data_IF_650703356137
#
_entry.id   IF_650703356137
#
_cell.length_a   1.000
_cell.length_b   1.000
_cell.length_c   1.000
_cell.angle_alpha   90.00
_cell.angle_beta   90.00
_cell.angle_gamma   90.00
#
_symmetry.space_group_name_H-M   'P 1'
#
loop_
_entity.id
_entity.type
_entity.pdbx_description
1 polymer ?
#
# COMPACT_ATOMS: atom_id res chain seq x y z
N UNK A 1 -33.57 -13.62 -38.33
CA UNK A 1 -32.83 -12.48 -37.00
C UNK A 1 -33.16 -13.89 -36.04
N UNK A 2 -32.18 -14.32 -35.50
CA UNK A 2 -32.54 -15.11 -34.25
C UNK A 2 -33.17 -14.30 -33.22
N UNK A 3 -34.21 -14.67 -32.45
CA UNK A 3 -34.88 -14.06 -31.71
C UNK A 3 -33.88 -14.30 -30.10
N UNK A 4 -33.69 -13.17 -29.27
CA UNK A 4 -33.28 -12.27 -27.94
C UNK A 4 -32.84 -14.27 -27.36
N UNK A 5 -34.22 -15.12 -27.47
CA UNK A 5 -34.11 -16.44 -26.86
C UNK A 5 -33.24 -17.40 -27.78
N UNK A 6 -33.27 -17.36 -28.54
CA UNK A 6 -32.36 -18.40 -29.05
C UNK A 6 -30.47 -17.89 -29.45
N UNK A 7 -30.72 -16.53 -29.19
CA UNK A 7 -28.91 -15.52 -28.61
C UNK A 7 -28.66 -16.27 -27.09
N UNK A 8 -29.49 -16.55 -26.51
CA UNK A 8 -29.20 -16.53 -25.29
C UNK A 8 -28.79 -17.85 -25.01
N UNK A 9 -29.64 -18.97 -25.48
CA UNK A 9 -29.52 -20.57 -25.36
C UNK A 9 -28.26 -20.91 -26.10
N UNK A 10 -27.84 -19.83 -27.45
CA UNK A 10 -26.37 -20.13 -28.03
C UNK A 10 -25.15 -19.80 -27.22
N UNK A 11 -25.45 -18.78 -26.47
CA UNK A 11 -24.32 -18.72 -25.96
C UNK A 11 -24.30 -19.53 -24.35
N UNK A 12 -25.23 -20.06 -24.15
CA UNK A 12 -25.22 -20.48 -22.77
C UNK A 12 -24.15 -22.61 -23.13
N UNK A 13 -24.69 -22.68 -24.17
CA UNK A 13 -24.21 -23.83 -25.32
C UNK A 13 -22.59 -23.89 -25.53
N UNK A 14 -22.71 -22.39 -26.01
CA UNK A 14 -20.89 -22.41 -26.36
C UNK A 14 -20.31 -22.04 -25.34
N UNK A 15 -20.58 -21.55 -24.06
CA UNK A 15 -20.04 -21.76 -22.80
C UNK A 15 -19.96 -22.82 -22.09
N UNK A 16 -20.10 -23.99 -22.64
CA UNK A 16 -20.47 -25.24 -21.80
C UNK A 16 -21.72 -25.70 -21.11
N UNK A 17 -22.30 -25.38 -21.37
CA UNK A 17 -23.67 -25.22 -20.71
C UNK A 17 -24.22 -24.59 -19.87
N UNK A 18 -25.68 -24.78 -19.35
CA UNK A 18 -26.17 -24.03 -17.83
C UNK A 18 -25.27 -24.57 -16.63
N UNK A 19 -25.03 -26.09 -16.60
CA UNK A 19 -24.40 -26.64 -15.94
C UNK A 19 -22.52 -25.81 -14.95
N UNK A 20 -21.98 -25.47 -16.12
CA UNK A 20 -21.06 -24.48 -16.06
C UNK A 20 -21.23 -22.83 -15.75
N UNK A 21 -22.36 -22.46 -15.68
CA UNK A 21 -22.65 -21.08 -15.20
C UNK A 21 -23.09 -21.20 -13.83
N UNK A 22 -21.99 -20.32 -13.34
CA UNK A 22 -22.13 -19.99 -11.43
C UNK A 22 -22.98 -19.39 -11.85
N UNK A 23 -22.58 -18.43 -12.05
CA UNK A 23 -23.58 -16.80 -12.02
C UNK A 23 -23.65 -15.78 -12.99
N UNK A 24 -24.95 -15.08 -13.26
CA UNK A 24 -24.78 -14.23 -14.62
C UNK A 24 -24.94 -12.84 -13.77
N UNK A 25 -24.29 -11.67 -14.37
CA UNK A 25 -24.57 -10.29 -14.36
C UNK A 25 -24.79 -9.56 -15.70
N UNK A 26 -25.32 -8.59 -15.52
CA UNK A 26 -24.61 -7.26 -16.68
C UNK A 26 -24.67 -5.68 -16.38
N UNK A 27 -23.56 -5.42 -16.97
CA UNK A 27 -23.49 -3.78 -16.94
C UNK A 27 -24.44 -3.17 -18.52
N UNK A 28 -23.79 -2.27 -18.62
CA UNK A 28 -24.23 -0.97 -19.60
C UNK A 28 -24.36 -1.70 -21.44
N UNK A 29 -23.09 -2.63 -21.39
CA UNK A 29 -22.91 -2.96 -22.67
C UNK A 29 -22.20 -4.15 -22.63
N UNK A 30 -22.11 -5.06 -21.28
CA UNK A 30 -22.10 -6.90 -21.25
C UNK A 30 -22.74 -7.22 -20.66
N UNK A 31 -22.76 -8.83 -21.06
CA UNK A 31 -23.13 -9.93 -19.83
C UNK A 31 -22.23 -10.48 -19.52
N UNK A 32 -21.99 -10.85 -18.19
CA UNK A 32 -20.89 -10.97 -17.49
C UNK A 32 -21.03 -12.49 -16.75
N UNK A 33 -20.78 -13.65 -17.21
CA UNK A 33 -20.94 -15.02 -16.98
C UNK A 33 -19.75 -15.58 -16.01
N UNK A 34 -19.66 -15.74 -14.90
CA UNK A 34 -18.91 -17.13 -13.62
C UNK A 34 -19.26 -18.15 -14.33
N UNK A 35 -18.25 -18.93 -15.18
CA UNK A 35 -18.06 -20.02 -15.04
C UNK A 35 -17.52 -21.18 -14.37
N UNK A 36 -18.07 -22.14 -13.82
CA UNK A 36 -16.73 -23.55 -12.55
C UNK A 36 -15.88 -23.98 -13.63
N UNK A 37 -15.86 -24.35 -15.09
CA UNK A 37 -14.75 -24.43 -15.81
C UNK A 37 -14.35 -23.63 -17.02
N UNK A 38 -13.58 -22.91 -17.09
CA UNK A 38 -13.24 -22.15 -17.71
C UNK A 38 -12.48 -22.53 -19.57
N UNK A 39 -12.08 -23.82 -19.59
CA UNK A 39 -11.57 -24.66 -20.90
C UNK A 39 -12.99 -25.61 -21.29
N UNK A 40 -13.89 -24.99 -20.85
CA UNK A 40 -15.38 -25.32 -21.48
C UNK A 40 -15.87 -24.52 -22.40
N UNK A 41 -15.28 -23.14 -22.36
CA UNK A 41 -15.46 -21.87 -23.73
C UNK A 41 -15.35 -22.31 -24.69
N UNK A 42 -16.23 -22.33 -25.60
CA UNK A 42 -15.45 -22.03 -27.03
C UNK A 42 -15.94 -20.76 -27.21
N UNK A 43 -14.55 -20.26 -27.42
CA UNK A 43 -14.31 -18.56 -27.49
C UNK A 43 -14.74 -18.51 -28.92
N UNK A 44 -14.82 -19.19 -30.00
CA UNK A 44 -14.64 -18.81 -31.48
C UNK A 44 -16.22 -18.97 -31.98
N UNK A 45 -16.96 -19.39 -31.11
CA UNK A 45 -18.23 -19.87 -31.29
C UNK A 45 -19.06 -18.74 -30.69
N UNK A 46 -18.35 -18.42 -29.23
CA UNK A 46 -19.47 -17.27 -28.70
C UNK A 46 -19.03 -15.95 -29.65
N UNK A 47 -18.00 -15.45 -30.24
CA UNK A 47 -18.07 -14.77 -31.28
C UNK A 47 -18.75 -14.63 -32.33
N UNK A 48 -18.69 -16.05 -32.91
CA UNK A 48 -19.60 -15.97 -34.12
C UNK A 48 -21.52 -15.93 -33.47
N UNK A 49 -22.03 -16.04 -32.25
CA UNK A 49 -22.93 -15.93 -31.82
C UNK A 49 -23.50 -14.46 -32.50
N UNK A 50 -24.83 -14.69 -33.48
CA UNK A 50 -25.87 -13.18 -33.54
C UNK A 50 -26.06 -12.01 -32.33
N UNK A 51 -25.54 -11.07 -32.88
CA UNK A 51 -25.37 -9.93 -31.96
C UNK A 51 -24.19 -9.29 -31.01
N UNK A 52 -23.52 -10.80 -30.92
CA UNK A 52 -22.22 -10.37 -30.08
C UNK A 52 -21.19 -9.36 -30.89
N UNK A 53 -20.73 -8.52 -30.16
CA UNK A 53 -19.74 -7.83 -31.18
C UNK A 53 -17.95 -8.20 -30.51
N UNK A 54 -18.24 -8.85 -29.79
CA UNK A 54 -16.76 -9.33 -28.85
C UNK A 54 -16.67 -9.90 -27.59
N UNK A 55 -16.06 -10.92 -27.13
CA UNK A 55 -15.69 -12.15 -25.90
C UNK A 55 -14.49 -11.64 -25.43
N UNK A 56 -14.63 -12.18 -24.41
CA UNK A 56 -12.81 -12.20 -23.56
C UNK A 56 -13.30 -12.70 -21.79
N UNK A 57 -12.52 -13.33 -21.62
CA UNK A 57 -12.29 -13.60 -20.07
C UNK A 57 -11.43 -12.60 -19.71
N UNK A 58 -11.97 -11.92 -18.54
CA UNK A 58 -10.73 -10.74 -17.67
C UNK A 58 -12.10 -10.92 -16.09
N UNK A 59 -10.72 -10.93 -15.16
CA UNK A 59 -11.03 -10.58 -13.90
C UNK A 59 -12.03 -12.03 -13.14
N UNK A 60 -11.74 -13.05 -13.52
CA UNK A 60 -12.38 -14.04 -12.96
C UNK A 60 -13.91 -14.37 -13.82
N UNK A 61 -14.72 -13.51 -14.84
CA UNK A 61 -15.49 -13.57 -15.79
C UNK A 61 -15.61 -13.64 -17.14
N UNK A 62 -16.36 -14.16 -17.49
CA UNK A 62 -16.66 -14.66 -19.03
C UNK A 62 -17.71 -13.31 -19.76
N UNK A 63 -16.60 -12.01 -20.62
CA UNK A 63 -17.69 -11.00 -20.80
C UNK A 63 -17.89 -11.25 -22.15
N UNK A 64 -19.57 -10.74 -22.68
CA UNK A 64 -19.92 -11.10 -23.97
C UNK A 64 -20.28 -9.45 -24.01
N UNK A 65 -20.11 -8.89 -25.30
CA UNK A 65 -20.31 -7.45 -25.50
C UNK A 65 -21.32 -7.56 -26.55
N UNK A 66 -22.47 -7.22 -25.91
CA UNK A 66 -23.80 -7.33 -26.69
C UNK A 66 -24.40 -5.78 -27.31
N UNK A 67 -23.53 -4.56 -26.40
CA UNK A 67 -24.04 -3.06 -26.07
C UNK A 67 -25.37 -2.48 -25.78
N UNK A 68 -25.50 -1.63 -25.63
CA UNK A 68 -26.42 -0.86 -25.19
C UNK A 68 -27.74 -1.14 -25.29
N UNK A 69 -28.51 -1.55 -24.33
CA UNK A 69 -30.56 -2.16 -24.74
C UNK A 69 -30.27 -3.43 -24.63
N UNK A 70 -29.60 -3.88 -25.62
CA UNK A 70 -29.60 -5.74 -26.34
C UNK A 70 -29.31 -6.11 -25.09
N UNK A 71 -28.17 -5.51 -24.48
CA UNK A 71 -27.54 -6.77 -22.74
C UNK A 71 -28.28 -7.08 -22.07
N UNK A 72 -29.74 -6.14 -21.52
CA UNK A 72 -30.65 -6.49 -20.93
C UNK A 72 -31.51 -7.53 -20.96
N UNK A 73 -31.80 -7.27 -22.36
CA UNK A 73 -32.86 -8.88 -23.07
C UNK A 73 -32.52 -9.86 -23.05
N UNK A 74 -30.88 -9.77 -23.21
CA UNK A 74 -30.23 -10.83 -23.78
C UNK A 74 -30.03 -11.77 -22.12
N UNK A 75 -29.69 -10.51 -21.22
CA UNK A 75 -29.81 -11.20 -19.59
C UNK A 75 -31.00 -11.75 -19.19
N UNK A 76 -32.19 -10.82 -19.04
CA UNK A 76 -33.01 -11.18 -19.17
C UNK A 76 -33.75 -13.31 -19.69
N UNK A 77 -33.06 -13.36 -20.75
CA UNK A 77 -33.38 -14.42 -21.64
C UNK A 77 -32.69 -15.56 -21.20
N UNK A 78 -31.06 -15.18 -20.58
CA UNK A 78 -30.29 -16.30 -19.70
C UNK A 78 -30.55 -16.15 -18.41
N UNK A 79 -31.61 -15.79 -18.03
CA UNK A 79 -32.20 -15.84 -16.31
C UNK A 79 -32.89 -16.54 -16.76
N UNK A 80 -34.22 -16.62 -17.47
CA UNK A 80 -35.20 -16.73 -17.59
C UNK A 80 -34.88 -18.65 -18.12
N UNK A 81 -34.16 -18.99 -19.16
CA UNK A 81 -33.49 -20.20 -19.47
C UNK A 81 -32.73 -20.80 -18.34
N UNK A 82 -32.84 -20.44 -16.76
CA UNK A 82 -32.35 -21.03 -15.54
C UNK A 82 -30.93 -20.52 -14.59
N UNK A 83 -29.91 -19.89 -15.87
CA UNK A 83 -28.70 -18.88 -15.16
C UNK A 83 -29.19 -18.20 -14.01
N UNK A 84 -28.68 -18.71 -12.55
CA UNK A 84 -28.67 -18.16 -11.51
C UNK A 84 -28.42 -16.34 -11.31
N UNK A 85 -29.00 -15.97 -11.26
CA UNK A 85 -29.17 -14.33 -11.49
C UNK A 85 -28.19 -14.16 -10.03
N UNK A 86 -27.07 -13.50 -10.10
CA UNK A 86 -26.08 -13.26 -8.62
C UNK A 86 -25.95 -11.61 -8.47
N UNK A 87 -26.15 -10.70 -7.36
CA UNK A 87 -25.50 -9.97 -7.32
C UNK A 87 -24.51 -9.49 -7.64
N UNK A 88 -23.67 -8.35 -7.79
CA UNK A 88 -22.14 -8.05 -8.29
C UNK A 88 -21.76 -8.10 -6.42
N UNK A 89 -22.26 -8.09 -5.15
CA UNK A 89 -21.43 -8.78 -4.03
C UNK A 89 -21.51 -10.04 -3.97
N UNK A 90 -22.07 -10.79 -4.36
CA UNK A 90 -22.02 -12.52 -3.92
C UNK A 90 -20.71 -13.21 -4.99
N UNK A 91 -21.07 -12.57 -6.72
CA UNK A 91 -19.58 -12.59 -7.17
C UNK A 91 -18.19 -12.41 -6.47
N UNK A 92 -18.34 -11.39 -5.58
CA UNK A 92 -17.01 -10.95 -4.71
C UNK A 92 -16.49 -11.44 -4.06
N UNK A 93 -17.47 -11.97 -2.97
CA UNK A 93 -17.44 -12.95 -2.26
C UNK A 93 -17.05 -14.66 -2.30
N UNK A 94 -17.41 -14.95 -3.55
CA UNK A 94 -17.36 -16.02 -4.08
C UNK A 94 -15.23 -15.93 -4.42
N UNK A 95 -15.30 -14.72 -5.30
CA UNK A 95 -13.60 -15.09 -5.27
C UNK A 95 -12.69 -14.15 -4.49
N UNK A 96 -13.36 -14.34 -3.61
CA UNK A 96 -12.25 -14.19 -1.62
C UNK A 96 -11.98 -15.24 -1.53
N UNK A 97 -12.87 -16.56 -1.70
CA UNK A 97 -12.46 -17.42 -1.02
C UNK A 97 -11.21 -18.43 -1.85
N UNK A 98 -11.10 -17.87 -2.91
CA UNK A 98 -10.05 -18.50 -3.99
C UNK A 98 -8.58 -18.77 -3.25
N UNK A 99 -8.04 -19.39 -2.52
CA UNK A 99 -6.40 -19.56 -2.45
C UNK A 99 -5.92 -19.42 -0.78
N UNK A 100 -4.86 -20.08 -0.31
CA UNK A 100 -4.92 -20.10 1.24
C UNK A 100 -4.72 -18.80 1.70
N UNK A 101 -5.21 -19.34 3.05
CA UNK A 101 -5.56 -18.17 4.13
C UNK A 101 -4.64 -17.01 4.23
N UNK A 102 -3.11 -17.37 3.98
CA UNK A 102 -2.36 -16.36 3.75
C UNK A 102 -2.45 -15.20 2.49
N UNK A 103 -2.88 -15.85 1.19
CA UNK A 103 -3.20 -15.37 0.34
C UNK A 103 -4.28 -14.25 0.30
N UNK A 104 -5.12 -15.02 0.92
CA UNK A 104 -6.51 -14.16 1.18
C UNK A 104 -6.34 -12.57 2.48
N UNK A 105 -5.37 -13.23 3.28
CA UNK A 105 -4.86 -11.83 4.23
C UNK A 105 -4.50 -10.93 2.77
N UNK A 106 -2.86 -11.35 2.47
CA UNK A 106 -2.49 -10.54 1.57
C UNK A 106 -3.10 -9.70 0.52
N UNK A 107 -4.41 -10.28 0.24
CA UNK A 107 -5.25 -9.88 -0.90
C UNK A 107 -6.60 -8.96 -0.37
N UNK A 108 -6.75 -8.97 0.63
CA UNK A 108 -7.46 -7.52 1.56
C UNK A 108 -7.01 -6.59 2.02
N UNK A 109 -5.88 -7.16 2.10
CA UNK A 109 -4.42 -5.70 2.94
C UNK A 109 -4.52 -5.21 1.67
N UNK A 110 -4.25 -5.90 0.09
CA UNK A 110 -3.89 -5.32 -1.22
C UNK A 110 -5.40 -4.19 -1.61
N UNK A 111 -6.59 -4.97 -1.37
CA UNK A 111 -7.89 -4.35 -1.46
C UNK A 111 -7.81 -2.69 -0.95
N UNK A 112 -7.24 -2.89 0.48
CA UNK A 112 -7.30 -1.61 1.47
C UNK A 112 -6.44 -0.50 1.00
N UNK A 113 -5.42 -0.60 0.01
CA UNK A 113 -4.18 -0.24 -0.11
C UNK A 113 -4.95 0.59 -1.82
N UNK A 114 -5.23 -0.74 -2.66
CA UNK A 114 -5.75 -0.02 -3.95
C UNK A 114 -6.47 1.47 -4.34
N UNK A 115 -7.26 1.66 -3.63
CA UNK A 115 -8.13 3.59 -3.93
C UNK A 115 -7.36 4.28 -3.29
N UNK A 116 -6.35 4.28 -2.67
CA UNK A 116 -5.59 5.07 -1.90
C UNK A 116 -4.23 5.42 -2.52
N UNK A 117 -4.00 4.81 -3.51
CA UNK A 117 -2.51 4.19 -4.15
C UNK A 117 -2.36 5.84 -4.70
N UNK A 118 -3.06 5.81 -5.75
CA UNK A 118 -3.32 7.32 -6.42
C UNK A 118 -2.46 8.74 -5.76
N UNK A 119 -3.36 8.97 -4.34
CA UNK A 119 -2.60 9.79 -3.97
C UNK A 119 -1.46 9.99 -3.11
N UNK A 120 -1.29 8.88 -2.44
CA UNK A 120 0.27 8.35 -2.39
C UNK A 120 1.38 8.64 -3.49
N UNK A 121 0.78 7.99 -4.44
CA UNK A 121 1.93 8.48 -5.73
C UNK A 121 1.96 9.33 -5.44
N UNK A 122 0.78 10.68 -5.63
CA UNK A 122 1.51 11.87 -6.13
C UNK A 122 1.99 12.72 -5.07
N UNK A 123 1.29 12.30 -4.06
CA UNK A 123 1.99 12.90 -2.80
C UNK A 123 3.45 12.76 -2.54
N UNK A 124 3.62 11.65 -2.43
CA UNK A 124 4.90 11.20 -2.17
C UNK A 124 5.95 11.21 -3.45
N UNK A 125 5.74 11.68 -4.38
CA UNK A 125 6.55 11.95 -5.65
C UNK A 125 7.10 13.42 -5.04
N UNK A 126 5.86 14.15 -5.09
CA UNK A 126 6.57 15.74 -4.54
C UNK A 126 6.84 16.09 -3.28
N UNK A 127 6.97 14.96 -2.30
CA UNK A 127 7.68 15.13 -1.30
C UNK A 127 8.98 14.71 -1.42
N UNK A 128 9.56 13.68 -2.04
CA UNK A 128 10.69 13.57 -2.25
C UNK A 128 11.21 14.16 -3.40
N UNK A 129 10.68 15.37 -4.10
CA UNK A 129 11.17 16.62 -5.28
C UNK A 129 11.31 17.64 -4.04
N UNK A 130 10.46 17.92 -3.43
CA UNK A 130 10.54 18.96 -2.11
C UNK A 130 11.74 18.36 -1.43
N UNK A 131 11.83 17.70 -1.10
CA UNK A 131 13.47 16.94 -0.38
C UNK A 131 14.60 17.48 -0.99
N UNK A 132 14.99 17.06 -1.99
CA UNK A 132 15.47 17.29 -3.06
C UNK A 132 16.02 18.99 -3.12
N UNK A 133 14.95 19.30 -3.79
CA UNK A 133 14.99 21.15 -3.79
C UNK A 133 15.54 21.72 -3.14
N UNK A 134 15.36 21.32 -1.66
CA UNK A 134 15.56 21.78 -0.64
C UNK A 134 16.53 21.62 0.39
N UNK A 135 17.82 21.15 -0.22
CA UNK A 135 18.58 20.61 0.06
C UNK A 135 20.09 21.30 -0.06
N UNK A 136 20.45 22.01 1.20
CA UNK A 136 21.31 23.24 1.10
C UNK A 136 22.46 22.89 -0.44
N UNK A 137 23.09 21.81 -0.72
CA UNK A 137 23.94 21.70 -1.61
C UNK A 137 23.36 22.00 -2.92
N UNK A 138 22.05 21.73 -3.40
CA UNK A 138 21.42 22.14 -4.21
C UNK A 138 20.78 23.08 -4.46
N UNK A 139 20.48 24.54 -3.22
CA UNK A 139 20.38 25.72 -3.03
C UNK A 139 21.51 26.35 -3.35
N UNK A 140 22.76 25.92 -3.13
CA UNK A 140 23.86 26.28 -3.16
C UNK A 140 24.39 26.58 -5.02
N UNK A 141 23.80 25.74 -5.68
CA UNK A 141 24.10 25.76 -6.55
C UNK A 141 23.49 26.88 -7.35
N UNK A 142 22.20 27.65 -6.70
CA UNK A 142 21.84 28.49 -7.29
C UNK A 142 22.11 30.36 -6.31
N UNK A 143 22.92 29.99 -5.91
CA UNK A 143 23.42 31.15 -4.47
C UNK A 143 22.43 31.13 -3.33
N UNK A 144 21.33 30.36 -3.29
CA UNK A 144 21.05 30.63 -2.37
C UNK A 144 21.04 29.20 -1.19
N UNK A 145 20.43 29.71 0.18
CA UNK A 145 20.23 28.54 1.09
C UNK A 145 19.13 28.53 1.77
N UNK A 146 18.61 27.55 2.39
CA UNK A 146 17.47 27.15 2.92
C UNK A 146 16.44 28.59 3.57
N UNK A 147 16.78 29.37 4.19
CA UNK A 147 16.98 30.55 4.88
C UNK A 147 16.73 31.54 3.73
N UNK A 148 16.53 31.72 2.85
CA UNK A 148 16.49 31.89 1.48
C UNK A 148 14.80 31.63 1.10
N UNK A 149 14.58 30.39 1.66
CA UNK A 149 13.37 29.97 0.91
C UNK A 149 11.87 30.75 1.86
N UNK A 150 11.04 31.27 1.09
CA UNK A 150 9.94 31.70 2.31
C UNK A 150 9.42 30.56 3.08
N UNK A 151 9.13 31.23 4.21
CA UNK A 151 8.41 30.27 5.20
C UNK A 151 6.87 29.72 4.62
N UNK A 152 6.28 30.64 4.20
CA UNK A 152 4.98 30.56 3.66
C UNK A 152 4.94 29.54 2.63
N UNK A 153 5.85 29.58 1.48
CA UNK A 153 5.93 29.11 0.46
C UNK A 153 6.59 27.11 1.13
N UNK A 154 7.43 26.93 1.79
CA UNK A 154 8.08 26.10 2.28
C UNK A 154 6.60 24.98 3.05
N UNK A 155 5.96 25.74 3.57
CA UNK A 155 4.67 25.46 4.46
C UNK A 155 3.37 25.04 3.19
N UNK A 156 3.27 25.60 2.18
CA UNK A 156 2.29 25.49 1.21
C UNK A 156 2.62 23.88 0.37
N UNK A 157 4.35 23.81 0.23
CA UNK A 157 4.28 22.47 -0.27
C UNK A 157 4.76 21.57 0.98
N UNK A 158 4.67 21.77 2.16
CA UNK A 158 4.03 20.45 3.19
C UNK A 158 2.73 20.15 3.34
N UNK A 159 1.66 21.15 3.14
CA UNK A 159 0.22 20.94 2.99
C UNK A 159 0.20 20.40 1.68
N UNK A 160 0.62 20.38 0.74
CA UNK A 160 0.74 19.91 -0.69
C UNK A 160 1.08 18.43 -0.29
N UNK A 161 2.63 18.06 0.21
CA UNK A 161 2.95 16.92 0.27
C UNK A 161 2.55 16.17 1.16
N UNK A 162 2.82 16.16 2.56
CA UNK A 162 2.47 15.78 3.84
C UNK A 162 1.11 15.41 4.15
N UNK A 163 0.11 15.91 3.74
CA UNK A 163 -1.40 16.05 3.97
C UNK A 163 -1.52 14.22 4.07
N UNK A 164 -1.48 13.85 2.98
CA UNK A 164 -1.81 12.80 2.73
C UNK A 164 -1.18 11.32 3.35
N UNK A 165 0.17 11.81 4.14
CA UNK A 165 1.18 10.63 5.31
C UNK A 165 0.38 11.09 6.18
N UNK A 166 0.23 12.16 6.84
CA UNK A 166 -0.09 12.31 7.97
C UNK A 166 -1.93 12.18 8.22
N UNK A 167 -2.11 12.06 6.99
CA UNK A 167 -3.62 11.49 7.13
C UNK A 167 -4.07 10.62 6.62
N UNK A 168 -3.32 9.10 6.64
CA UNK A 168 -2.71 7.73 5.79
C UNK A 168 -3.77 7.09 6.78
N UNK A 169 -3.72 7.08 8.55
CA UNK A 169 -4.77 6.08 9.15
C UNK A 169 -6.34 6.44 8.91
N UNK A 170 -6.14 7.87 8.67
CA UNK A 170 -7.52 8.35 8.23
C UNK A 170 -8.54 7.58 6.20
N UNK A 171 -7.28 7.63 5.36
CA UNK A 171 -7.67 6.42 4.48
C UNK A 171 -7.55 5.23 4.48
N UNK A 172 -6.50 4.74 5.32
CA UNK A 172 -6.86 3.42 5.74
C UNK A 172 -8.12 2.64 5.98
N UNK A 173 -8.04 3.61 7.40
CA UNK A 173 -9.59 3.40 7.89
C UNK A 173 -10.64 3.19 7.45
N UNK A 174 -10.97 4.53 6.28
CA UNK A 174 -12.16 4.23 5.47
C UNK A 174 -11.79 2.84 4.50
N UNK A 175 -10.88 2.92 3.75
CA UNK A 175 -10.91 1.79 2.86
C UNK A 175 -11.13 0.47 3.54
N UNK A 176 -11.18 0.15 5.05
CA UNK A 176 -10.81 -0.53 5.33
C UNK A 176 -12.18 -0.99 5.48
N UNK A 177 -13.09 -0.07 6.05
CA UNK A 177 -14.13 -0.05 6.43
C UNK A 177 -15.17 -0.72 5.22
N UNK A 178 -14.66 0.16 4.26
CA UNK A 178 -15.29 -0.50 2.98
C UNK A 178 -15.21 -1.57 2.29
N UNK A 179 -14.15 -2.24 2.58
CA UNK A 179 -13.67 -3.30 2.20
C UNK A 179 -14.01 -4.46 3.01
N UNK A 180 -14.21 -4.43 4.19
CA UNK A 180 -14.62 -5.58 5.56
C UNK A 180 -16.61 -5.17 5.51
N UNK A 181 -16.87 -3.95 4.70
CA UNK A 181 -18.31 -4.01 4.66
C UNK A 181 -19.23 -2.92 5.69
N UNK A 182 -18.48 -2.59 6.49
CA UNK A 182 -18.52 -1.44 7.27
C UNK A 182 -19.13 -0.19 6.61
N UNK A 183 -19.40 0.93 7.09
CA UNK A 183 -19.73 2.40 6.52
C UNK A 183 -18.23 3.04 6.89
N UNK A 184 -17.92 3.36 4.79
CA UNK A 184 -16.87 3.89 5.41
C UNK A 184 -16.54 5.37 5.43
N UNK A 185 -17.82 6.34 5.90
CA UNK A 185 -17.61 7.14 6.76
C UNK A 185 -17.27 7.53 7.88
N UNK A 186 -17.58 6.20 8.74
CA UNK A 186 -17.23 5.97 10.14
C UNK A 186 -16.10 5.53 10.24
N UNK A 187 -15.57 4.77 9.32
CA UNK A 187 -14.06 4.25 9.41
C UNK A 187 -13.24 5.63 9.19
N UNK A 188 -13.47 6.35 8.34
CA UNK A 188 -12.83 7.91 7.67
C UNK A 188 -12.74 8.37 8.78
N UNK A 189 -14.27 8.80 9.71
CA UNK A 189 -13.98 9.50 11.05
C UNK A 189 -13.15 8.99 12.23
N UNK A 190 -13.04 7.21 12.32
CA UNK A 190 -12.82 6.97 13.20
C UNK A 190 -10.99 7.27 13.23
N UNK A 191 -10.52 6.88 11.61
CA UNK A 191 -8.99 7.28 11.50
C UNK A 191 -9.22 8.84 11.15
N UNK A 192 -9.67 9.82 11.51
CA UNK A 192 -9.59 10.99 12.12
C UNK A 192 -9.37 11.61 13.47
N UNK A 193 -9.80 10.75 14.11
CA UNK A 193 -9.52 11.08 15.75
C UNK A 193 -8.36 10.08 15.81
N UNK A 194 -7.93 8.57 15.05
CA UNK A 194 -6.33 8.50 15.35
C UNK A 194 -5.27 9.82 15.01
N UNK A 195 -5.40 10.84 14.38
CA UNK A 195 -4.14 11.52 13.77
C UNK A 195 -5.08 13.05 14.24
N UNK A 196 -5.94 13.33 14.93
CA UNK A 196 -6.38 14.90 15.22
C UNK A 196 -5.65 15.50 15.84
N UNK A 197 -5.30 17.08 15.72
CA UNK A 197 -4.56 17.58 16.55
C UNK A 197 -4.62 18.42 17.78
N UNK A 198 -5.25 17.55 17.77
CA UNK A 198 -6.03 17.18 19.93
C UNK A 198 -5.20 16.48 20.39
N UNK A 199 -4.27 15.44 19.35
CA UNK A 199 -3.54 14.50 20.18
C UNK A 199 -1.90 14.61 19.65
N UNK A 200 -0.93 14.74 20.52
CA UNK A 200 0.18 15.32 20.66
C UNK A 200 0.36 14.34 18.66
N UNK A 201 1.26 14.89 18.05
CA UNK A 201 1.56 14.45 16.83
C UNK A 201 3.13 13.56 17.20
N UNK A 202 2.45 12.10 16.41
CA UNK A 202 3.82 10.89 16.65
C UNK A 202 4.80 11.66 16.76
N UNK A 203 5.56 11.72 14.90
CA UNK A 203 6.36 12.44 14.84
C UNK A 203 6.92 13.50 15.38
N UNK A 204 6.72 14.36 16.06
CA UNK A 204 7.34 15.14 17.17
C UNK A 204 7.91 14.53 18.26
N UNK A 205 6.74 13.64 18.95
CA UNK A 205 6.90 12.79 20.01
C UNK A 205 8.42 12.29 20.13
N UNK A 206 8.23 11.35 18.78
CA UNK A 206 9.74 10.42 18.50
C UNK A 206 10.50 11.37 18.19
N UNK A 207 10.32 12.56 17.40
CA UNK A 207 11.96 13.25 18.01
C UNK A 207 12.07 13.91 18.85
N UNK A 208 11.43 13.82 20.15
CA UNK A 208 11.90 14.33 21.27
C UNK A 208 11.12 15.98 21.35
N UNK A 209 10.43 16.65 20.65
CA UNK A 209 9.98 17.94 20.59
C UNK A 209 8.48 18.07 21.25
N UNK A 210 8.41 16.78 21.19
CA UNK A 210 6.89 17.08 22.36
C UNK A 210 6.51 16.15 23.46
N UNK A 211 5.65 16.00 23.96
CA UNK A 211 5.35 15.29 24.92
C UNK A 211 4.12 14.38 24.94
N UNK A 212 3.82 12.88 24.87
CA UNK A 212 2.77 11.93 25.36
C UNK A 212 1.83 12.20 25.91
N UNK A 213 0.69 12.78 26.07
CA UNK A 213 -0.51 12.57 26.62
C UNK A 213 -0.28 11.76 27.85
N UNK A 214 -0.57 11.94 29.11
CA UNK A 214 -0.68 10.61 30.41
C UNK A 214 -1.83 10.55 30.69
N UNK A 215 -2.76 9.73 30.10
CA UNK A 215 -4.38 9.35 30.82
C UNK A 215 -3.85 7.89 32.06
N UNK A 216 -4.48 8.47 32.65
CA UNK A 216 -4.72 7.54 34.04
C UNK A 216 -3.41 7.61 34.81
N UNK A 217 -2.35 8.84 34.63
CA UNK A 217 -0.90 8.80 34.99
C UNK A 217 -0.08 7.85 34.55
N UNK A 218 -0.49 7.42 33.47
CA UNK A 218 0.44 5.92 33.13
C UNK A 218 0.87 5.47 31.43
N UNK A 219 -0.52 6.15 31.33
CA UNK A 219 -0.43 5.41 29.45
C UNK A 219 -0.29 6.26 28.61
N UNK A 220 0.83 6.14 28.41
CA UNK A 220 0.76 7.15 27.03
C UNK A 220 0.14 6.86 25.96
N UNK A 221 -0.06 8.50 25.55
CA UNK A 221 -1.09 8.44 24.05
C UNK A 221 -0.45 9.79 23.56
N UNK A 222 -0.20 9.16 22.00
CA UNK A 222 -0.41 9.95 20.98
C UNK A 222 -1.33 9.69 20.03
N UNK A 223 -0.94 10.70 18.85
CA UNK A 223 -1.76 10.20 17.57
C UNK A 223 -0.70 9.39 17.06
N UNK A 224 -1.49 9.10 15.92
CA UNK A 224 -0.94 7.67 14.85
C UNK A 224 -0.61 8.46 13.50
N UNK A 225 -0.06 9.42 13.04
CA UNK A 225 0.26 10.15 12.08
C UNK A 225 1.10 9.05 10.96
N UNK A 226 1.03 9.02 10.10
CA UNK A 226 1.89 7.80 9.13
C UNK A 226 1.66 6.37 9.38
N UNK A 227 1.11 5.94 10.37
CA UNK A 227 0.91 4.67 11.28
C UNK A 227 0.00 3.44 10.27
N UNK A 228 0.37 2.29 9.87
CA UNK A 228 -0.91 1.93 8.72
C UNK A 228 -1.40 0.45 9.43
N UNK A 229 -0.56 0.06 10.32
CA UNK A 229 -0.75 -1.43 10.83
C UNK A 229 -1.96 -1.04 11.76
N UNK A 230 -1.69 -0.33 12.96
CA UNK A 230 -2.53 0.24 13.91
C UNK A 230 -4.21 0.93 13.25
N UNK A 231 -4.17 1.46 12.29
CA UNK A 231 -5.55 2.16 11.61
C UNK A 231 -6.25 1.15 10.95
N UNK A 232 -5.34 0.11 9.98
CA UNK A 232 -5.99 -1.25 9.55
C UNK A 232 -6.51 -2.06 10.51
N UNK A 233 -5.84 -2.52 11.88
CA UNK A 233 -6.28 -3.37 13.15
C UNK A 233 -7.66 -2.65 13.50
N UNK A 234 -7.83 -1.01 14.04
CA UNK A 234 -8.72 -0.49 14.50
C UNK A 234 -10.29 -0.52 13.30
N UNK A 235 -10.21 -0.02 12.10
CA UNK A 235 -10.15 -0.28 10.69
C UNK A 235 -11.00 -1.65 10.78
N UNK A 236 -10.43 -2.84 11.00
CA UNK A 236 -10.54 -4.25 10.41
C UNK A 236 -11.82 -4.40 11.70
N UNK A 237 -11.23 -4.48 13.20
CA UNK A 237 -12.12 -4.78 14.27
C UNK A 237 -13.25 -3.65 14.50
N UNK A 238 -13.33 -2.34 14.12
CA UNK A 238 -14.19 -1.26 13.88
C UNK A 238 -15.32 -2.23 12.96
N UNK A 239 -14.99 -2.56 11.62
CA UNK A 239 -16.44 -2.44 10.82
C UNK A 239 -16.76 -4.29 11.09
N UNK A 240 -16.43 -5.10 11.64
CA UNK A 240 -17.08 -6.17 12.55
C UNK A 240 -17.63 -6.24 13.82
N UNK A 241 -17.22 -5.04 14.39
CA UNK A 241 -17.85 -4.45 15.81
C UNK A 241 -19.33 -3.87 14.74
N UNK A 242 -19.10 -2.79 14.03
CA UNK A 242 -20.05 -1.98 13.41
C UNK A 242 -21.40 -3.14 12.57
N UNK A 243 -21.34 -4.06 12.36
CA UNK A 243 -21.56 -5.16 11.71
C UNK A 243 -22.46 -5.78 12.60
N UNK A 244 -21.78 -5.94 14.23
CA UNK A 244 -22.34 -6.37 14.94
C UNK A 244 -23.59 -6.24 15.43
N UNK A 245 -23.35 -4.31 16.37
CA UNK A 245 -24.36 -3.75 17.03
C UNK A 245 -25.11 -3.58 16.28
N UNK A 246 -25.05 -3.05 14.92
CA UNK A 246 -26.24 -2.98 14.11
C UNK A 246 -27.41 -4.42 14.18
N UNK A 247 -26.85 -5.21 14.20
CA UNK A 247 -27.99 -6.41 14.36
C UNK A 247 -28.47 -6.65 16.07
N UNK A 248 -27.82 -5.79 17.17
CA UNK A 248 -28.54 -5.91 18.47
C UNK A 248 -28.95 -4.75 18.31
N UNK A 249 -28.88 -3.58 18.17
CA UNK A 249 -29.62 -2.51 17.92
C UNK A 249 -30.84 -2.31 17.02
N UNK A 250 -31.97 -1.96 18.13
CA UNK A 250 -33.10 -1.48 17.13
C UNK A 250 -33.31 -0.66 15.89
N UNK A 251 -34.12 -1.12 15.20
CA UNK A 251 -34.01 -0.27 13.51
C UNK A 251 -34.60 1.20 14.22
N UNK A 252 -35.22 1.48 14.50
CA UNK A 252 -35.37 3.38 15.34
C UNK A 252 -34.27 3.75 15.66
N UNK A 253 -33.51 3.11 16.38
CA UNK A 253 -31.80 3.99 17.04
C UNK A 253 -30.92 3.46 16.30
N UNK A 254 -30.98 2.28 15.10
CA UNK A 254 -29.68 2.34 14.52
C UNK A 254 -28.83 3.05 13.75
N UNK A 255 -29.28 4.30 13.53
CA UNK A 255 -28.77 5.91 12.93
C UNK A 255 -27.94 5.93 13.60
N UNK A 256 -28.55 6.21 15.18
CA UNK A 256 -27.81 6.92 15.97
C UNK A 256 -26.79 6.27 16.88
N UNK A 257 -27.20 5.17 17.75
CA UNK A 257 -26.58 4.27 18.53
C UNK A 257 -25.23 3.45 18.07
N UNK A 258 -25.41 3.16 16.74
CA UNK A 258 -24.32 2.15 16.37
C UNK A 258 -23.42 3.00 15.62
N UNK A 259 -23.57 4.16 14.59
CA UNK A 259 -22.33 4.68 14.96
C UNK A 259 -21.49 5.24 15.75
N UNK A 260 -22.17 5.47 17.32
CA UNK A 260 -21.66 6.62 18.32
C UNK A 260 -21.14 5.39 19.19
N UNK A 261 -21.60 4.22 19.01
CA UNK A 261 -20.89 3.30 19.74
C UNK A 261 -20.05 2.52 19.27
N UNK A 262 -19.63 2.40 18.06
CA UNK A 262 -18.81 2.36 17.00
C UNK A 262 -17.32 2.78 17.06
N UNK A 263 -17.71 4.28 17.33
CA UNK A 263 -16.67 4.98 17.31
C UNK A 263 -16.32 5.36 18.50
N UNK A 264 -17.01 5.15 20.01
CA UNK A 264 -16.57 4.96 21.06
C UNK A 264 -15.59 4.07 21.74
N UNK A 265 -16.22 3.01 21.16
CA UNK A 265 -15.87 1.48 21.63
C UNK A 265 -14.44 1.49 20.83
N UNK A 266 -13.90 2.25 19.50
CA UNK A 266 -13.26 1.72 18.64
C UNK A 266 -12.04 3.11 18.60
N UNK A 267 -12.31 4.40 19.10
CA UNK A 267 -11.41 5.09 19.64
C UNK A 267 -10.57 4.55 20.75
N UNK A 268 -11.48 4.27 22.16
CA UNK A 268 -11.12 3.77 23.03
C UNK A 268 -10.15 2.79 23.23
N UNK A 269 -10.62 1.83 22.44
CA UNK A 269 -9.16 0.61 22.30
C UNK A 269 -8.40 1.08 21.33
N UNK A 270 -8.26 1.57 20.63
CA UNK A 270 -7.49 2.42 19.59
C UNK A 270 -6.41 2.86 20.38
N UNK A 271 -6.49 3.78 21.32
CA UNK A 271 -5.63 4.92 22.39
C UNK A 271 -4.99 4.24 23.50
N UNK A 272 -5.63 3.19 23.93
CA UNK A 272 -5.74 2.64 25.40
C UNK A 272 -5.28 1.61 25.07
N UNK A 273 -4.94 0.33 24.33
CA UNK A 273 -4.91 -0.80 23.99
C UNK A 273 -3.86 -0.70 22.67
N UNK A 274 -4.51 -0.16 21.29
CA UNK A 274 -3.69 -0.71 20.32
C UNK A 274 -2.65 0.01 20.69
N UNK A 275 -2.28 1.25 20.95
CA UNK A 275 -1.29 2.63 21.19
C UNK A 275 0.02 2.07 21.90
N UNK A 276 -0.65 1.65 22.99
CA UNK A 276 0.87 0.98 24.09
C UNK A 276 1.14 -0.36 23.81
N UNK A 277 0.83 -1.21 22.71
CA UNK A 277 1.39 -1.98 22.60
C UNK A 277 1.79 -1.67 21.24
N UNK A 278 1.87 -0.79 20.81
CA UNK A 278 2.78 -0.72 19.60
C UNK A 278 4.03 0.58 19.80
N UNK A 279 3.65 1.42 20.76
CA UNK A 279 4.81 2.02 21.34
C UNK A 279 5.78 0.98 22.39
N UNK A 280 5.39 -0.35 22.96
CA UNK A 280 6.20 -1.24 23.23
C UNK A 280 7.24 -1.72 22.65
N UNK A 281 6.44 -1.64 21.25
CA UNK A 281 6.96 -2.23 19.64
C UNK A 281 7.66 -1.59 20.02
N UNK A 282 7.93 -0.59 19.47
CA UNK A 282 8.86 0.85 18.92
C UNK A 282 10.13 0.76 20.13
N UNK A 283 9.69 0.85 21.12
CA UNK A 283 11.14 0.49 22.41
C UNK A 283 11.66 -0.58 21.70
N UNK A 284 11.43 -1.76 21.58
CA UNK A 284 12.08 -3.39 21.05
C UNK A 284 12.93 -2.69 20.09
N UNK A 285 11.68 -2.44 19.57
CA UNK A 285 12.79 -2.53 18.06
C UNK A 285 13.91 -1.58 17.85
N UNK A 286 13.94 -0.02 18.66
CA UNK A 286 14.74 1.05 18.52
C UNK A 286 16.25 0.12 19.88
N UNK A 287 16.36 -0.69 20.84
CA UNK A 287 16.90 -1.35 21.70
C UNK A 287 17.81 -2.44 20.74
N UNK A 288 16.62 -3.33 19.71
CA UNK A 288 17.33 -4.07 18.73
C UNK A 288 18.20 -3.28 17.89
N UNK A 289 17.35 -2.81 17.06
CA UNK A 289 18.35 -1.80 16.38
C UNK A 289 20.00 -1.51 16.70
N UNK A 290 19.73 -0.98 17.73
CA UNK A 290 21.48 -0.25 18.32
C UNK A 290 21.83 -1.26 18.76
N UNK A 291 21.46 -2.66 19.30
CA UNK A 291 22.50 -3.57 19.41
C UNK A 291 22.94 -4.00 17.95
N UNK A 292 21.68 -4.50 16.69
CA UNK A 292 22.05 -4.72 15.62
C UNK A 292 23.10 -3.91 15.07
N UNK A 293 23.59 -3.01 15.40
CA UNK A 293 24.16 -1.80 14.40
C UNK A 293 25.91 -1.99 15.01
N UNK A 294 25.79 -2.74 16.22
CA UNK A 294 27.10 -3.03 17.12
C UNK A 294 28.33 -4.08 15.87
N UNK A 295 26.91 -5.01 14.91
CA UNK A 295 27.52 -6.51 14.83
C UNK A 295 28.30 -6.46 13.81
N UNK A 296 29.69 -6.98 13.73
CA UNK A 296 30.84 -6.88 12.99
C UNK A 296 30.38 -7.55 11.67
N UNK A 297 31.59 -7.42 10.35
CA UNK A 297 31.76 -7.86 9.17
C UNK A 297 30.47 -7.82 8.59
N UNK A 298 29.68 -5.97 8.41
CA UNK A 298 28.56 -5.94 7.74
C UNK A 298 27.19 -6.59 8.35
N UNK A 299 27.38 -7.48 9.10
CA UNK A 299 26.16 -8.22 9.66
C UNK A 299 24.95 -7.43 9.88
N UNK A 300 25.46 -6.18 10.53
CA UNK A 300 24.40 -5.03 10.81
C UNK A 300 23.47 -4.92 9.82
N UNK A 301 24.31 -4.23 8.55
CA UNK A 301 23.33 -3.51 7.30
C UNK A 301 22.95 -4.68 6.65
N UNK A 302 23.29 -6.36 6.80
CA UNK A 302 22.84 -7.14 6.03
C UNK A 302 21.39 -7.51 7.09
N UNK A 303 20.87 -7.48 8.19
CA UNK A 303 19.84 -7.70 9.21
C UNK A 303 18.73 -6.34 8.80
N UNK A 304 19.39 -5.19 9.45
CA UNK A 304 18.83 -4.20 9.24
C UNK A 304 18.35 -3.80 7.83
N UNK A 305 18.95 -3.87 6.29
CA UNK A 305 18.77 -3.64 5.04
C UNK A 305 17.81 -4.80 4.91
N UNK A 306 18.20 -6.04 5.62
CA UNK A 306 16.42 -6.79 4.98
C UNK A 306 15.05 -6.30 5.67
N UNK A 307 15.06 -6.31 7.52
CA UNK A 307 14.14 -5.99 8.10
C UNK A 307 13.15 -4.62 8.38
N UNK A 308 14.17 -3.43 7.48
CA UNK A 308 13.67 -2.28 7.53
C UNK A 308 12.92 -1.90 6.77
N UNK A 309 12.74 -2.04 5.37
CA UNK A 309 10.68 -2.14 4.93
C UNK A 309 10.12 -3.00 5.46
N UNK A 310 9.91 -4.04 6.07
CA UNK A 310 8.87 -4.32 6.89
C UNK A 310 8.62 -3.83 8.25
N UNK A 311 9.40 -3.05 8.79
CA UNK A 311 9.07 -2.05 9.91
C UNK A 311 8.57 -0.66 9.23
N UNK A 312 8.38 -0.41 8.07
CA UNK A 312 8.31 0.77 7.44
C UNK A 312 6.47 0.68 7.30
N UNK A 313 6.25 -1.06 6.92
CA UNK A 313 5.17 -1.49 6.83
C UNK A 313 3.77 -1.08 8.01
N UNK A 314 4.68 -1.51 9.18
CA UNK A 314 4.07 -1.16 10.44
C UNK A 314 3.65 0.32 10.70
N UNK A 315 4.88 1.16 9.84
CA UNK A 315 4.50 3.09 10.47
C UNK A 315 5.35 3.33 11.80
N UNK A 316 5.94 2.14 12.18
CA UNK A 316 6.85 2.58 13.72
C UNK A 316 8.40 2.88 13.02
N UNK A 317 8.87 3.16 11.92
CA UNK A 317 10.09 3.57 11.37
C UNK A 317 10.15 4.50 11.68
N UNK A 318 9.41 5.39 11.83
CA UNK A 318 9.75 6.99 12.48
C UNK A 318 10.54 7.19 13.93
N UNK A 319 10.93 5.98 14.61
CA UNK A 319 11.32 6.00 15.72
C UNK A 319 12.51 6.28 15.25
N UNK A 320 12.98 5.61 14.04
CA UNK A 320 14.50 5.65 13.88
C UNK A 320 14.95 7.23 13.22
N UNK A 321 13.95 8.12 13.40
CA UNK A 321 14.37 10.04 13.12
C UNK A 321 15.41 9.80 14.73
N UNK A 322 14.79 9.98 15.60
CA UNK A 322 15.23 9.72 16.98
C UNK A 322 16.62 8.99 17.15
N UNK A 323 16.73 8.03 16.40
CA UNK A 323 18.22 7.25 16.03
C UNK A 323 19.03 7.62 16.05
N UNK A 324 18.95 8.08 14.58
CA UNK A 324 19.89 9.12 13.34
C UNK A 324 20.33 10.35 14.19
N UNK A 325 19.80 11.00 14.88
CA UNK A 325 19.51 12.32 15.51
C UNK A 325 21.00 11.44 16.81
N UNK A 326 20.19 10.90 17.69
CA UNK A 326 21.01 9.86 18.52
C UNK A 326 22.53 9.62 18.22
N UNK A 327 22.69 9.12 16.79
CA UNK A 327 23.87 8.27 16.18
C UNK A 327 24.62 9.33 16.34
N UNK A 328 24.10 10.43 15.53
CA UNK A 328 24.32 11.79 15.31
C UNK A 328 25.57 12.48 15.98
N UNK A 329 24.52 12.84 16.80
CA UNK A 329 25.43 13.54 18.40
C UNK A 329 26.29 12.63 18.98
N UNK A 330 25.89 11.39 19.05
CA UNK A 330 27.02 10.57 19.98
C UNK A 330 28.61 10.20 19.63
N UNK A 331 28.47 10.39 17.69
CA UNK A 331 29.39 9.82 16.66
C UNK A 331 29.80 10.52 15.83
N UNK A 332 29.05 11.95 15.45
CA UNK A 332 29.51 12.51 14.79
C UNK A 332 29.26 12.55 13.28
N UNK A 333 28.64 11.10 12.81
CA UNK A 333 27.87 10.98 11.84
C UNK A 333 27.26 9.62 11.85
N UNK A 334 25.88 9.20 10.94
CA UNK A 334 25.17 8.31 10.64
C UNK A 334 25.09 6.99 9.74
N UNK A 335 25.65 6.14 10.58
CA UNK A 335 25.91 5.01 9.67
C UNK A 335 24.23 4.13 9.83
N UNK A 336 23.65 4.60 9.72
CA UNK A 336 21.78 4.08 10.12
C UNK A 336 21.73 4.29 8.27
N UNK A 337 21.53 5.28 8.32
CA UNK A 337 21.36 5.98 6.51
C UNK A 337 21.48 5.74 5.66
N UNK A 338 22.73 5.23 5.34
CA UNK A 338 23.36 4.37 4.05
C UNK A 338 22.59 2.82 3.84
N UNK A 339 22.25 2.04 4.87
CA UNK A 339 21.94 0.97 5.49
C UNK A 339 19.85 1.20 4.83
N UNK A 340 19.68 2.01 5.39
CA UNK A 340 18.29 2.57 5.00
C UNK A 340 17.78 2.67 3.65
N UNK A 341 18.89 3.72 2.99
CA UNK A 341 18.99 4.01 1.59
C UNK A 341 19.19 2.95 0.91
N UNK A 342 19.88 2.25 0.82
CA UNK A 342 19.86 0.76 -0.31
C UNK A 342 18.71 0.12 0.63
N UNK A 343 17.76 -0.10 1.53
CA UNK A 343 16.90 -1.34 1.86
C UNK A 343 15.28 -0.21 1.03
N UNK A 344 15.31 1.05 0.75
CA UNK A 344 14.62 1.49 -0.02
C UNK A 344 14.69 1.49 -1.85
N UNK A 345 16.04 1.89 -1.59
CA UNK A 345 16.36 2.07 -3.19
C UNK A 345 16.17 0.23 -3.78
N UNK A 346 16.49 -0.66 -3.00
CA UNK A 346 16.09 -2.33 -3.31
C UNK A 346 14.73 -1.80 -3.61
N UNK A 347 13.43 -1.48 -2.58
CA UNK A 347 12.45 -1.69 -2.90
C UNK A 347 11.63 -0.55 -4.55
N UNK A 348 12.35 0.49 -4.74
CA UNK A 348 12.05 1.05 -6.13
C UNK A 348 12.77 0.11 -6.94
N UNK A 349 13.55 -0.47 -7.11
CA UNK A 349 14.44 -1.11 -7.75
C UNK A 349 13.42 -2.68 -8.19
N UNK A 350 12.63 -3.20 -7.42
CA UNK A 350 11.63 -4.18 -7.05
C UNK A 350 10.67 -3.52 -7.92
N UNK A 351 10.11 -2.41 -7.70
CA UNK A 351 9.00 -1.69 -8.34
C UNK A 351 9.24 -1.27 -10.08
N UNK A 352 10.37 -1.07 -9.85
CA UNK A 352 10.83 -0.91 -11.59
C UNK A 352 10.66 -1.84 -12.20
N UNK A 353 11.41 -3.29 -11.97
CA UNK A 353 11.17 -3.86 -12.60
C UNK A 353 9.84 -4.62 -12.94
N UNK A 354 9.06 -4.49 -12.12
CA UNK A 354 7.34 -4.64 -12.08
C UNK A 354 6.92 -3.60 -13.45
N UNK A 355 7.42 -2.58 -12.92
CA UNK A 355 6.58 -1.44 -14.22
C UNK A 355 7.47 -1.46 -15.85
N UNK A 356 8.38 -1.88 -15.58
CA UNK A 356 9.18 -2.32 -17.13
C UNK A 356 8.57 -3.62 -17.76
N UNK A 357 8.12 -4.62 -16.80
CA UNK A 357 7.97 -6.23 -17.10
C UNK A 357 6.50 -6.30 -17.55
N UNK A 358 5.41 -5.28 -16.79
CA UNK A 358 4.25 -5.81 -17.01
C UNK A 358 4.06 -5.08 -18.58
N UNK A 359 2.73 -5.69 -19.04
CA UNK A 359 2.33 -5.63 -20.21
C UNK A 359 0.93 -4.02 -19.77
N UNK A 360 0.42 -3.97 -18.50
CA UNK A 360 -0.56 -3.50 -18.26
C UNK A 360 -0.37 -1.74 -18.07
N UNK A 361 -1.18 -1.25 -18.89
CA UNK A 361 -0.89 -0.09 -19.10
C UNK A 361 -1.24 0.95 -17.74
N UNK A 362 -2.28 -0.20 -17.02
CA UNK A 362 -2.34 0.87 -15.81
C UNK A 362 -1.20 0.51 -14.61
N UNK A 363 -0.66 -0.45 -14.82
CA UNK A 363 0.18 -1.15 -13.28
C UNK A 363 1.45 -0.50 -13.89
N UNK A 364 1.80 0.16 -15.20
CA UNK A 364 3.21 0.60 -15.55
C UNK A 364 2.67 2.02 -15.27
N UNK A 365 1.70 2.49 -15.22
CA UNK A 365 1.59 4.04 -14.87
C UNK A 365 1.47 4.23 -13.44
N UNK A 366 1.77 3.34 -12.38
CA UNK A 366 1.31 3.23 -10.89
C UNK A 366 2.78 3.11 -10.85
N UNK A 367 3.62 1.49 -11.57
CA UNK A 367 4.95 1.06 -10.77
C UNK A 367 6.19 2.09 -11.36
N UNK A 368 5.87 2.74 -12.36
CA UNK A 368 7.68 3.91 -12.99
C UNK A 368 7.40 4.89 -11.87
N UNK A 369 6.29 5.64 -11.48
CA UNK A 369 6.01 7.03 -10.59
C UNK A 369 6.71 6.36 -9.43
N UNK A 370 5.81 4.95 -8.93
CA UNK A 370 5.79 4.92 -7.30
C UNK A 370 7.69 4.34 -7.55
N UNK A 371 8.06 3.70 -8.31
CA UNK A 371 9.61 3.54 -8.25
C UNK A 371 10.74 4.80 -8.18
N UNK A 372 10.16 5.86 -8.84
CA UNK A 372 10.87 7.20 -9.14
C UNK A 372 10.82 8.14 -7.50
N UNK A 373 9.32 7.61 -7.03
CA UNK A 373 9.44 7.81 -5.17
C UNK A 373 10.32 7.67 -4.42
N UNK A 374 10.37 5.90 -4.62
CA UNK A 374 11.33 5.26 -3.99
C UNK A 374 12.56 6.02 -3.87
N UNK A 375 13.21 6.10 -5.40
CA UNK A 375 14.42 7.19 -5.35
C UNK A 375 14.98 8.11 -5.28
N UNK A 376 13.79 8.60 -4.28
CA UNK A 376 13.86 9.70 -3.51
C UNK A 376 13.44 9.94 -2.53
N UNK A 377 13.50 8.81 -1.62
CA UNK A 377 13.48 8.50 -0.26
C UNK A 377 12.37 8.28 -0.13
N UNK A 378 11.21 8.27 -0.72
CA UNK A 378 9.55 8.11 -0.54
C UNK A 378 9.61 6.50 -0.81
N UNK A 379 9.26 5.26 -0.20
CA UNK A 379 9.15 4.42 -0.51
C UNK A 379 7.65 3.37 -0.47
N UNK A 380 6.75 4.43 0.04
CA UNK A 380 5.81 3.93 0.85
C UNK A 380 4.69 3.67 -0.55
N UNK A 381 4.61 4.50 -1.38
CA UNK A 381 3.94 3.97 -2.82
C UNK A 381 4.81 2.90 -3.88
N UNK A 382 5.83 2.75 -4.13
CA UNK A 382 6.69 1.41 -4.32
C UNK A 382 6.17 0.26 -3.53
N UNK A 383 6.02 -0.01 -1.75
CA UNK A 383 5.65 -0.39 -1.32
C UNK A 383 3.91 -1.17 -1.61
N UNK A 384 3.72 -0.25 -0.76
CA UNK A 384 2.18 -0.67 -0.71
C UNK A 384 1.18 -0.47 -2.11
N UNK A 385 1.94 0.67 -3.42
CA UNK A 385 1.15 0.58 -4.54
C UNK A 385 1.05 -0.65 -5.90
N UNK A 386 2.48 -1.16 -5.36
CA UNK A 386 3.49 -2.37 -6.14
C UNK A 386 3.69 -3.37 -5.54
N UNK A 387 4.81 -3.37 -4.80
CA UNK A 387 5.60 -4.96 -4.09
C UNK A 387 4.90 -5.71 -3.54
N UNK A 388 4.21 -5.04 -1.78
CA UNK A 388 3.60 -5.84 -1.65
C UNK A 388 2.28 -6.65 -1.76
N UNK A 389 1.55 -5.67 -2.99
CA UNK A 389 0.64 -6.27 -3.31
C UNK A 389 0.40 -7.66 -4.22
N UNK A 390 1.91 -7.81 -4.86
CA UNK A 390 2.34 -9.37 -5.03
C UNK A 390 3.26 -10.08 -4.41
N UNK A 391 3.33 -9.68 -3.12
CA UNK A 391 4.54 -10.19 -2.25
C UNK A 391 6.09 -10.83 -2.46
N UNK A 392 5.91 -11.27 -3.78
CA UNK A 392 7.37 -11.77 -3.96
C UNK A 392 7.95 -10.49 -4.58
N UNK A 393 7.77 -9.26 -5.57
CA UNK A 393 8.66 -8.37 -5.10
C UNK A 393 8.71 -7.54 -4.13
N UNK A 394 7.85 -7.59 -3.32
CA UNK A 394 8.60 -6.92 -2.25
C UNK A 394 9.71 -7.65 -1.41
N UNK A 395 9.02 -9.49 -1.15
CA UNK A 395 10.75 -9.73 -0.96
C UNK A 395 11.87 -9.88 -1.85
N UNK A 396 11.94 -9.61 -2.99
CA UNK A 396 12.77 -9.57 -3.64
C UNK A 396 13.90 -8.30 -3.60
N UNK A 397 12.97 -7.45 -2.74
CA UNK A 397 13.75 -5.86 -2.56
C UNK A 397 14.40 -6.28 -0.96
N UNK A 398 13.85 -6.68 -0.10
CA UNK A 398 14.04 -6.93 1.09
C UNK A 398 15.58 -7.80 0.72
N UNK A 399 15.71 -8.50 0.19
CA UNK A 399 16.84 -9.70 -0.15
C UNK A 399 17.64 -8.31 -1.38
N UNK A 400 17.47 -7.47 -1.94
CA UNK A 400 18.26 -6.32 -2.51
C UNK A 400 18.79 -5.64 -1.53
N UNK A 401 17.83 -4.93 -0.26
CA UNK A 401 18.04 -4.38 0.59
C UNK A 401 19.35 -5.22 1.99
N UNK A 402 19.03 -6.16 2.14
CA UNK A 402 19.79 -6.73 2.95
C UNK A 402 21.57 -6.76 2.21
N UNK A 403 21.51 -6.64 1.15
CA UNK A 403 22.81 -6.67 0.22
C UNK A 403 23.56 -5.51 0.28
N UNK A 404 22.66 -4.85 -0.08
CA UNK A 404 22.84 -3.33 -0.04
C UNK A 404 23.43 -2.93 0.95
N UNK A 405 22.73 -3.18 2.16
CA UNK A 405 23.11 -2.90 3.80
C UNK A 405 24.23 -3.12 3.69
N UNK A 406 24.65 -4.40 4.07
CA UNK A 406 25.26 -5.71 4.35
C UNK A 406 27.01 -4.50 3.50
N UNK A 407 26.83 -4.38 2.20
CA UNK A 407 27.85 -3.61 1.46
C UNK A 407 28.27 -2.38 2.48
N UNK A 408 27.07 -1.64 2.49
CA UNK A 408 27.13 -0.27 3.28
C UNK A 408 27.70 -0.16 4.93
N UNK A 409 27.41 -1.33 5.64
CA UNK A 409 28.35 -1.74 6.75
C UNK A 409 29.70 -1.66 6.41
N UNK A 410 30.15 -2.89 5.84
CA UNK A 410 30.74 -3.41 5.02
C UNK A 410 32.28 -2.24 4.68
N UNK A 411 31.56 -1.67 4.10
CA UNK A 411 32.62 -0.09 3.46
C UNK A 411 32.57 0.76 4.62
N UNK A 412 31.68 0.46 5.87
CA UNK A 412 31.96 1.51 6.74
C UNK A 412 30.94 3.10 6.66
N UNK A 413 30.65 2.97 5.16
CA UNK A 413 29.49 4.18 4.60
C UNK A 413 29.11 5.10 6.49
N UNK A 414 29.22 6.46 5.85
CA UNK A 414 29.06 7.17 7.48
C UNK A 414 28.45 8.70 6.67
N UNK A 415 27.16 8.59 7.18
CA UNK A 415 26.34 9.84 6.26
C UNK A 415 27.06 11.24 7.66
N UNK A 416 27.05 12.01 6.58
CA UNK A 416 27.46 13.27 7.42
C UNK A 416 26.52 14.18 7.86
N UNK A 417 25.67 13.85 8.12
CA UNK A 417 23.60 14.62 8.10
C UNK A 417 22.82 14.04 8.34
N UNK A 418 21.70 14.69 8.64
CA UNK A 418 20.35 14.24 8.40
C UNK A 418 19.60 14.77 7.06
N UNK A 419 19.80 13.71 6.22
CA UNK A 419 18.92 14.29 5.11
C UNK A 419 18.16 13.27 4.71
N UNK A 420 17.03 13.39 3.19
CA UNK A 420 16.42 12.49 2.63
C UNK A 420 17.46 11.49 1.86
N UNK A 421 16.94 10.05 1.92
CA UNK A 421 17.92 9.06 1.80
C UNK A 421 18.38 8.66 0.19
N UNK A 422 18.49 7.61 -0.61
CA UNK A 422 18.30 7.70 -1.70
C UNK A 422 19.56 8.40 -2.48
N UNK A 423 18.76 9.08 -3.86
CA UNK A 423 19.04 10.04 -4.67
C UNK A 423 19.74 11.57 -3.87
N UNK A 424 18.90 11.99 -3.46
CA UNK A 424 19.25 13.23 -2.43
C UNK A 424 19.89 12.77 -1.00
N UNK A 425 19.80 11.30 -0.65
CA UNK A 425 20.88 11.17 0.28
C UNK A 425 22.48 11.08 -0.14
N UNK A 426 22.85 11.04 -1.95
CA UNK A 426 23.95 11.49 -2.37
C UNK A 426 24.81 12.70 -1.68
N UNK A 427 24.08 13.89 -1.49
CA UNK A 427 24.96 14.74 -1.01
C UNK A 427 25.47 14.48 0.68
N UNK A 428 24.60 13.70 1.50
CA UNK A 428 25.50 13.66 2.65
C UNK A 428 26.91 12.79 2.90
N UNK A 429 27.40 12.40 1.13
CA UNK A 429 28.59 11.55 1.16
C UNK A 429 29.42 12.20 0.37
N UNK A 430 29.10 13.82 0.16
CA UNK A 430 30.59 14.42 -0.61
C UNK A 430 31.96 14.29 0.13
N UNK A 431 32.13 14.02 1.18
CA UNK A 431 33.46 13.58 1.60
C UNK A 431 34.30 12.54 1.35
N UNK A 432 34.33 12.23 -0.14
CA UNK A 432 35.36 11.36 -0.74
C UNK A 432 34.11 9.70 -0.23
N UNK A 433 32.77 9.95 -0.31
CA UNK A 433 32.40 8.39 0.24
C UNK A 433 31.33 8.29 -1.14
N UNK A 434 31.11 9.39 -2.36
CA UNK A 434 29.57 9.20 -2.87
C UNK A 434 29.62 8.07 -3.68
N UNK A 435 30.97 7.90 -4.55
CA UNK A 435 31.26 6.66 -5.01
C UNK A 435 31.07 5.26 -4.37
N UNK A 436 31.17 4.89 -3.77
CA UNK A 436 30.94 4.08 -2.31
C UNK A 436 29.24 3.90 -2.16
N UNK A 437 28.84 5.36 -1.54
CA UNK A 437 27.32 5.55 -1.63
C UNK A 437 26.79 4.90 -2.75
N UNK A 438 26.63 5.35 -3.95
CA UNK A 438 26.03 5.06 -5.21
C UNK A 438 26.15 3.79 -5.41
N UNK A 439 27.30 3.41 -6.04
CA UNK A 439 27.99 1.47 -5.85
C UNK A 439 27.02 0.69 -4.69
N UNK A 440 26.34 0.92 -3.78
CA UNK A 440 25.77 0.17 -2.62
C UNK A 440 24.31 0.23 -3.30
N UNK A 441 23.95 1.45 -3.69
CA UNK A 441 22.70 1.30 -4.00
C UNK A 441 22.40 1.12 -5.32
N UNK A 442 22.88 1.21 -6.28
CA UNK A 442 22.98 0.25 -7.66
C UNK A 442 22.87 -0.89 -7.34
N UNK A 443 24.04 -1.37 -6.80
CA UNK A 443 23.98 -3.18 -6.53
C UNK A 443 22.86 -3.32 -5.50
N UNK A 444 22.32 -2.60 -4.93
CA UNK A 444 21.36 -3.20 -4.01
C UNK A 444 19.87 -2.86 -5.22
N UNK A 445 19.52 -2.18 -5.96
CA UNK A 445 18.63 -1.70 -6.68
C UNK A 445 18.85 -3.39 -7.76
N UNK A 446 20.22 -2.97 -8.19
CA UNK A 446 20.25 -4.18 -9.32
C UNK A 446 19.70 -5.64 -8.86
N UNK A 447 19.84 -6.10 -7.97
CA UNK A 447 19.84 -7.38 -7.06
C UNK A 447 18.44 -7.44 -7.18
N UNK A 448 17.84 -6.25 -6.58
CA UNK A 448 16.02 -6.67 -6.41
C UNK A 448 15.27 -6.84 -7.44
N UNK A 449 15.97 -5.73 -8.37
CA UNK A 449 15.17 -5.45 -9.79
C UNK A 449 15.59 -6.64 -10.61
N UNK A 450 17.01 -7.58 -10.83
CA UNK A 450 17.47 -8.91 -11.55
C UNK A 450 16.09 -10.37 -10.63
N UNK A 451 16.27 -10.03 -9.67
CA UNK A 451 15.70 -11.09 -8.51
C UNK A 451 13.84 -10.78 -8.99
N UNK A 452 13.50 -9.48 -8.58
CA UNK A 452 11.80 -9.46 -9.37
C UNK A 452 12.04 -9.63 -10.79
N UNK A 453 12.67 -9.51 -12.15
CA UNK A 453 12.40 -9.64 -13.12
C UNK A 453 12.35 -11.33 -13.51
N UNK A 454 13.54 -11.78 -12.73
CA UNK A 454 13.55 -13.83 -13.17
C UNK A 454 12.37 -14.02 -12.14
N UNK A 455 12.09 -13.77 -11.04
CA UNK A 455 10.99 -14.46 -10.57
C UNK A 455 10.01 -14.35 -9.39
N UNK A 456 10.46 -12.56 -9.77
CA UNK A 456 8.98 -12.10 -8.37
C UNK A 456 7.80 -11.74 -8.82
N UNK A 457 7.63 -11.11 -10.57
CA UNK A 457 6.51 -10.80 -11.06
C UNK A 457 6.63 -11.63 -13.10
N UNK A 458 5.23 -11.43 -12.99
CA UNK A 458 5.04 -11.93 -14.24
C UNK A 458 3.20 -11.96 -14.32
N UNK A 459 2.72 -11.70 -15.60
CA UNK A 459 1.39 -11.07 -15.87
C UNK A 459 0.43 -10.96 -15.46
N UNK A 460 0.53 -12.60 -15.39
CA UNK A 460 -0.73 -14.13 -15.14
C UNK A 460 -0.57 -13.82 -13.52
N UNK A 461 0.02 -12.79 -12.90
CA UNK A 461 -0.20 -12.37 -11.26
C UNK A 461 -1.33 -11.58 -11.13
N UNK A 462 -1.71 -10.59 -12.65
CA UNK A 462 -2.89 -9.77 -12.21
C UNK A 462 -4.15 -10.16 -12.50
N UNK A 463 -4.57 -11.45 -12.57
CA UNK A 463 -5.71 -12.19 -12.97
C UNK A 463 -6.11 -12.98 -11.24
N UNK A 464 -4.79 -12.88 -10.29
CA UNK A 464 -5.24 -13.57 -8.68
C UNK A 464 -5.16 -12.52 -7.77
#
# INVERSE_FOLDING_TARGET
MATNREIAQEVIDAIGGQENIQSVAHCATRLRIMVHDKEKIDQERVEGVEKVKGAFYNSGQYQVIFGTGTVNRIYDEVTALGATGSTKSEIKEESAKQGNAFQRAIRSFGDVFVPIIPALVATGLFMGLRGLVLQEEILALFGLTPGDISENFILFTQVLTDTAFIFLPALVAWSTFRVFGGNPTIGLVLGLMLVTPALPNAWEVAAGNAEPLKFLGFIPVVGYQGSVIPAFVAGFLGAKLEKRIRKMVPEALDLILTPFLVLLIMITLSLFAIGPIFHTVEEYIMDGTIFILDLPFGLSGLIIGFFHQIIVITGVHHIFNFLEIQLFENLGYNPFNPIISAAIAAQGGAALAVGMKTKSKKLKALALPSSLSAFLGITEPAIFGVNLRYMKPFIMGLIGGAVGGFLASLFKLKATGLAVTVIPGTLLFLNSQIVLYLLVNVISIGIAFGLTWAFGYKDGMLDK
#
